data_IF_925482676361
#
_entry.id   IF_925482676361
#
_cell.length_a   1.000
_cell.length_b   1.000
_cell.length_c   1.000
_cell.angle_alpha   90.00
_cell.angle_beta   90.00
_cell.angle_gamma   90.00
#
_symmetry.space_group_name_H-M   'P 1'
#
loop_
_entity.id
_entity.type
_entity.pdbx_description
1 polymer ?
#
# COMPACT_ATOMS: atom_id res chain seq x y z
N UNK A 1 8.24 -32.09 23.48
CA UNK A 1 8.46 -32.94 22.43
C UNK A 1 7.24 -32.70 20.95
N UNK A 2 6.17 -33.06 20.96
CA UNK A 2 5.37 -32.99 20.08
C UNK A 2 5.68 -31.25 19.77
N UNK A 3 5.30 -30.14 20.21
CA UNK A 3 5.18 -28.88 19.92
C UNK A 3 6.66 -28.72 18.84
N UNK A 4 7.39 -28.67 19.97
CA UNK A 4 9.34 -28.45 19.55
C UNK A 4 9.75 -29.17 18.15
N UNK A 5 8.73 -30.07 17.85
CA UNK A 5 9.31 -30.95 16.54
C UNK A 5 8.54 -30.76 15.61
N UNK A 6 7.16 -30.57 15.70
CA UNK A 6 6.62 -29.78 15.42
C UNK A 6 6.98 -28.13 14.72
N UNK A 7 7.64 -27.45 15.25
CA UNK A 7 8.11 -25.96 15.32
C UNK A 7 9.25 -26.39 14.84
N UNK A 8 9.95 -27.14 14.93
CA UNK A 8 11.94 -27.55 13.85
C UNK A 8 10.97 -27.67 12.38
N UNK A 9 9.94 -29.22 11.85
CA UNK A 9 10.22 -29.16 10.96
C UNK A 9 9.18 -28.13 9.88
N UNK A 10 8.57 -27.12 10.78
CA UNK A 10 7.95 -25.74 9.83
C UNK A 10 8.81 -24.88 9.67
N UNK A 11 10.05 -24.85 10.69
CA UNK A 11 10.98 -23.83 10.18
C UNK A 11 11.96 -24.35 9.25
N UNK A 12 12.21 -25.80 9.26
CA UNK A 12 12.67 -26.24 8.01
C UNK A 12 12.57 -25.91 6.51
N UNK A 13 11.00 -26.51 7.04
CA UNK A 13 10.45 -26.75 5.42
C UNK A 13 9.89 -25.44 5.12
N UNK A 14 9.76 -24.05 5.72
CA UNK A 14 9.70 -22.79 5.04
C UNK A 14 11.32 -22.42 4.62
N UNK A 15 12.39 -22.59 5.36
CA UNK A 15 13.69 -22.44 4.41
C UNK A 15 14.08 -22.91 3.63
N UNK A 16 13.35 -24.29 3.40
CA UNK A 16 13.11 -25.11 2.13
C UNK A 16 13.05 -23.98 1.03
N UNK A 17 11.78 -24.00 1.03
CA UNK A 17 10.89 -23.40 0.12
C UNK A 17 11.27 -21.89 -0.19
N UNK A 18 12.39 -21.14 0.86
CA UNK A 18 12.64 -20.14 0.40
C UNK A 18 14.13 -20.03 -0.72
N UNK A 19 14.77 -21.41 -0.01
CA UNK A 19 15.63 -21.58 -1.22
C UNK A 19 15.55 -21.79 -2.05
N UNK A 20 14.30 -22.59 -2.40
CA UNK A 20 14.25 -22.90 -3.75
C UNK A 20 13.29 -22.11 -4.80
N UNK A 21 12.90 -20.78 -4.02
CA UNK A 21 12.39 -19.89 -4.69
C UNK A 21 13.52 -19.16 -5.02
N UNK A 22 14.30 -18.56 -4.15
CA UNK A 22 15.82 -18.18 -4.92
C UNK A 22 16.11 -18.52 -5.99
N UNK A 23 16.66 -19.84 -6.02
CA UNK A 23 17.10 -20.73 -6.90
C UNK A 23 16.81 -20.90 -8.03
N UNK A 24 15.04 -20.59 -8.03
CA UNK A 24 13.93 -20.67 -9.43
C UNK A 24 14.21 -19.52 -10.02
N UNK A 25 14.00 -17.93 -9.11
CA UNK A 25 14.27 -17.16 -9.89
C UNK A 25 15.87 -16.68 -10.56
N UNK A 26 16.57 -17.44 -9.93
CA UNK A 26 18.21 -17.35 -10.24
C UNK A 26 18.27 -18.11 -11.49
N UNK A 27 17.37 -19.40 -11.82
CA UNK A 27 17.02 -19.54 -13.03
C UNK A 27 15.80 -19.24 -13.74
N UNK A 28 15.33 -18.28 -13.59
CA UNK A 28 14.42 -17.39 -14.56
C UNK A 28 13.31 -18.39 -14.67
N UNK A 29 12.92 -18.95 -13.68
CA UNK A 29 11.78 -19.95 -13.30
C UNK A 29 10.50 -18.93 -12.63
N UNK A 30 10.25 -18.43 -13.06
CA UNK A 30 9.01 -16.90 -12.25
C UNK A 30 7.95 -18.24 -11.86
N UNK A 31 7.44 -18.73 -12.08
CA UNK A 31 6.29 -19.20 -12.02
C UNK A 31 6.69 -20.39 -10.67
N UNK A 32 7.36 -21.40 -10.60
CA UNK A 32 8.25 -21.89 -9.83
C UNK A 32 8.31 -21.72 -8.22
N UNK A 33 9.78 -20.03 -8.78
CA UNK A 33 9.50 -19.15 -7.75
C UNK A 33 8.19 -18.49 -7.22
N UNK A 34 7.52 -18.18 -7.31
CA UNK A 34 6.11 -17.51 -6.88
C UNK A 34 5.32 -19.16 -6.07
N UNK A 35 5.17 -20.10 -6.44
CA UNK A 35 5.11 -21.16 -5.87
C UNK A 35 5.48 -21.39 -4.48
N UNK A 36 6.77 -21.45 -4.43
CA UNK A 36 7.54 -21.98 -3.24
C UNK A 36 7.49 -20.13 -2.20
N UNK A 37 7.33 -19.30 -2.88
CA UNK A 37 7.51 -18.27 -1.78
C UNK A 37 5.67 -17.95 -1.51
N UNK A 38 4.85 -18.67 -2.32
CA UNK A 38 3.26 -18.74 -1.33
C UNK A 38 3.45 -19.33 -0.71
N UNK A 39 3.82 -20.87 -0.51
CA UNK A 39 4.08 -21.93 0.24
C UNK A 39 5.09 -21.73 1.79
N UNK A 40 5.86 -21.17 1.33
CA UNK A 40 6.59 -19.95 2.59
C UNK A 40 5.97 -19.15 3.23
N UNK A 41 4.95 -18.31 2.85
CA UNK A 41 4.42 -17.42 3.34
C UNK A 41 3.12 -17.94 4.36
N UNK A 42 2.41 -18.96 3.66
CA UNK A 42 1.52 -19.69 4.46
C UNK A 42 2.14 -20.42 6.00
N UNK A 43 3.09 -21.25 5.04
CA UNK A 43 3.92 -22.01 6.67
C UNK A 43 4.09 -20.56 7.70
N UNK A 44 4.72 -19.53 7.29
CA UNK A 44 4.82 -18.35 8.54
C UNK A 44 3.38 -17.54 8.49
N UNK A 45 2.24 -17.83 7.69
CA UNK A 45 0.87 -17.03 8.84
C UNK A 45 0.68 -18.30 9.69
N UNK A 46 1.03 -19.78 8.95
CA UNK A 46 0.15 -20.53 10.15
C UNK A 46 1.11 -20.60 11.75
N UNK A 47 2.08 -20.17 12.10
CA UNK A 47 3.08 -19.82 12.70
C UNK A 47 2.99 -18.87 13.75
N UNK A 48 2.12 -17.80 13.11
CA UNK A 48 2.01 -16.44 13.43
C UNK A 48 3.16 -16.09 12.97
N UNK A 49 4.25 -16.12 12.39
CA UNK A 49 5.06 -15.39 12.30
C UNK A 49 5.34 -14.24 11.01
N UNK A 50 4.33 -13.11 11.41
CA UNK A 50 3.43 -12.20 10.41
C UNK A 50 4.82 -11.26 9.62
N UNK A 51 5.64 -11.01 10.13
CA UNK A 51 6.55 -10.40 9.34
C UNK A 51 7.04 -10.91 8.39
N UNK A 52 7.34 -12.38 8.49
CA UNK A 52 7.75 -13.39 7.61
C UNK A 52 6.88 -13.58 6.53
N UNK A 53 5.58 -13.80 6.86
CA UNK A 53 4.55 -14.02 5.91
C UNK A 53 4.61 -12.82 4.68
N UNK A 54 4.40 -11.45 5.51
CA UNK A 54 4.45 -10.35 4.71
C UNK A 54 5.89 -10.40 3.61
N UNK A 55 6.97 -10.62 4.41
CA UNK A 55 8.34 -11.11 3.10
C UNK A 55 8.01 -12.02 2.72
N UNK A 56 7.04 -12.94 2.59
CA UNK A 56 6.51 -14.18 1.41
C UNK A 56 5.71 -13.34 0.28
N UNK A 57 4.45 -13.00 0.73
CA UNK A 57 3.69 -11.79 -0.12
C UNK A 57 4.47 -10.91 -0.98
N UNK A 58 5.48 -10.44 -0.43
CA UNK A 58 6.20 -9.08 -1.09
C UNK A 58 6.96 -9.76 -2.18
N UNK A 59 7.44 -11.16 -2.23
CA UNK A 59 8.38 -11.55 -3.13
C UNK A 59 7.51 -12.04 -4.15
N UNK A 60 6.10 -12.90 -3.96
CA UNK A 60 5.18 -13.15 -4.79
C UNK A 60 5.08 -11.90 -5.86
N UNK A 61 4.74 -10.42 -5.27
CA UNK A 61 4.12 -9.63 -6.01
C UNK A 61 5.20 -8.79 -6.51
N UNK A 62 6.19 -9.41 -5.86
CA UNK A 62 7.70 -8.20 -6.91
C UNK A 62 7.75 -9.28 -8.28
N UNK A 63 6.98 -10.55 -8.07
CA UNK A 63 7.56 -11.57 -9.67
C UNK A 63 6.65 -11.54 -10.21
N UNK A 64 5.39 -11.03 -9.70
CA UNK A 64 4.18 -10.87 -10.73
C UNK A 64 4.14 -9.80 -11.56
N UNK A 65 4.22 -8.77 -10.73
CA UNK A 65 5.50 -7.29 -10.99
C UNK A 65 5.95 -7.57 -12.69
N UNK A 66 6.67 -8.39 -12.25
CA UNK A 66 7.86 -8.76 -13.28
C UNK A 66 7.63 -9.29 -14.20
N UNK A 67 5.78 -10.06 -14.00
CA UNK A 67 5.40 -10.52 -15.17
C UNK A 67 4.34 -10.10 -15.92
N UNK A 68 4.15 -8.83 -15.10
CA UNK A 68 3.28 -7.52 -15.72
C UNK A 68 1.94 -8.24 -15.39
N UNK A 69 1.91 -8.85 -14.63
CA UNK A 69 0.50 -9.77 -13.79
C UNK A 69 0.18 -8.85 -12.32
N UNK A 70 -0.17 -7.86 -13.35
CA UNK A 70 -0.66 -6.27 -11.88
C UNK A 70 -1.53 -6.50 -11.07
N UNK A 71 -2.45 -7.13 -11.94
CA UNK A 71 -3.41 -7.20 -10.42
C UNK A 71 -3.77 -8.07 -9.90
N UNK A 72 -2.77 -9.24 -9.32
CA UNK A 72 -2.41 -10.19 -9.17
C UNK A 72 -1.01 -9.94 -7.92
N UNK A 73 -0.09 -8.90 -8.24
CA UNK A 73 0.90 -7.68 -7.74
C UNK A 73 -0.14 -7.55 -6.50
N UNK A 74 -1.22 -6.75 -7.29
CA UNK A 74 -1.88 -6.16 -6.26
C UNK A 74 -2.38 -6.56 -5.46
N UNK A 75 -3.35 -7.67 -5.38
CA UNK A 75 -3.60 -8.63 -4.25
C UNK A 75 -3.01 -8.82 -3.53
N UNK A 76 -1.31 -9.07 -4.00
CA UNK A 76 -0.68 -9.66 -3.01
C UNK A 76 0.24 -8.77 -1.77
N UNK A 77 0.59 -7.44 -2.33
CA UNK A 77 0.72 -6.21 -1.85
C UNK A 77 -0.10 -5.81 -0.51
N UNK A 78 -2.11 -6.10 -1.17
CA UNK A 78 -2.59 -5.80 0.13
C UNK A 78 -2.86 -7.05 1.10
N UNK A 79 -2.65 -8.15 0.73
CA UNK A 79 -2.45 -9.38 1.37
C UNK A 79 -1.03 -8.98 2.60
N UNK A 80 -0.03 -8.33 2.34
CA UNK A 80 0.62 -7.89 2.83
C UNK A 80 0.66 -6.99 3.96
N UNK A 81 -0.22 -5.89 3.28
CA UNK A 81 -0.96 -4.83 4.20
C UNK A 81 -1.61 -5.23 5.05
N UNK A 82 -2.45 -6.01 5.01
CA UNK A 82 -3.65 -6.87 6.25
C UNK A 82 -3.13 -7.37 7.40
N UNK A 83 -1.30 -7.81 6.68
CA UNK A 83 -0.32 -8.38 7.82
C UNK A 83 0.50 -7.43 8.61
N UNK A 84 0.80 -6.29 7.77
CA UNK A 84 1.10 -5.07 8.56
C UNK A 84 0.48 -4.52 9.66
N UNK A 85 -0.96 -4.43 9.33
CA UNK A 85 -1.93 -3.18 10.24
C UNK A 85 -2.32 -4.49 11.08
N UNK A 86 -2.55 -5.81 11.20
CA UNK A 86 -2.09 -7.10 12.05
C UNK A 86 -1.86 -6.93 13.18
N UNK A 87 -0.10 -6.23 13.20
CA UNK A 87 0.72 -6.58 14.03
C UNK A 87 1.18 -4.93 14.19
N UNK A 88 0.41 -3.99 13.85
CA UNK A 88 1.16 -2.45 14.02
C UNK A 88 1.52 -1.78 13.25
N UNK A 89 2.27 -2.67 12.24
CA UNK A 89 3.35 -1.84 11.52
C UNK A 89 2.90 -0.57 10.30
N UNK A 90 2.34 0.15 10.99
CA UNK A 90 1.48 1.04 10.13
C UNK A 90 2.56 1.74 9.08
N UNK A 91 3.93 1.94 8.86
CA UNK A 91 4.75 2.18 8.09
C UNK A 91 4.92 1.33 6.53
N UNK A 92 4.70 0.27 7.11
CA UNK A 92 4.55 -1.05 6.50
C UNK A 92 3.27 -1.12 5.48
N UNK A 93 2.09 -0.93 6.46
CA UNK A 93 0.85 -0.89 5.65
C UNK A 93 1.13 0.04 4.49
N UNK A 94 0.92 1.66 4.72
CA UNK A 94 1.41 2.36 4.30
C UNK A 94 2.26 2.37 3.18
N UNK A 95 3.49 2.15 2.99
CA UNK A 95 4.13 1.17 1.97
C UNK A 95 3.81 0.45 1.33
N UNK A 96 3.46 -0.87 1.52
CA UNK A 96 2.14 -1.98 0.75
C UNK A 96 1.05 -1.36 -0.23
N UNK A 97 0.47 -0.75 0.72
CA UNK A 97 -1.05 0.56 -0.02
C UNK A 97 -0.31 1.14 -1.15
N UNK A 98 0.99 1.90 -1.06
CA UNK A 98 1.52 2.60 -2.34
C UNK A 98 1.59 1.39 -3.27
N UNK A 99 2.26 0.76 -3.15
CA UNK A 99 2.32 -0.32 -3.90
C UNK A 99 0.94 -0.96 -4.99
N UNK A 100 0.21 -1.31 -4.05
CA UNK A 100 -0.90 -1.47 -4.40
C UNK A 100 -1.62 -0.41 -5.75
N UNK A 101 -1.61 0.47 -4.78
CA UNK A 101 -2.16 1.59 -5.67
C UNK A 101 -0.96 1.74 -7.23
N UNK A 102 0.05 1.61 -7.15
CA UNK A 102 0.96 1.37 -8.39
C UNK A 102 0.85 0.56 -8.86
N UNK A 103 0.13 -0.75 -8.49
CA UNK A 103 -0.27 -2.10 -9.49
C UNK A 103 -1.39 -2.07 -10.48
N UNK A 104 -2.60 -1.37 -9.88
CA UNK A 104 -3.73 -1.14 -9.95
C UNK A 104 -3.85 0.01 -11.29
N UNK A 105 -2.96 1.30 -10.95
CA UNK A 105 -2.85 2.04 -11.97
C UNK A 105 -1.89 1.16 -13.45
N UNK A 106 -1.11 0.68 -12.82
CA UNK A 106 -0.22 -0.10 -14.35
C UNK A 106 -0.83 -0.87 -14.87
N UNK A 107 -2.38 -1.76 -14.35
CA UNK A 107 -2.76 -2.69 -14.67
C UNK A 107 -4.17 -1.58 -15.67
N UNK A 108 -4.12 -0.11 -15.15
CA UNK A 108 -5.30 0.65 -15.92
C UNK A 108 -6.75 0.49 -15.07
N UNK A 109 -6.36 -0.19 -13.84
CA UNK A 109 -8.18 -0.40 -13.16
C UNK A 109 -7.70 0.93 -11.70
N UNK A 110 -8.20 2.17 -12.84
CA UNK A 110 -8.03 3.46 -11.84
C UNK A 110 -8.98 3.51 -10.75
N UNK A 111 -10.06 3.19 -10.78
CA UNK A 111 -11.20 2.72 -9.43
C UNK A 111 -10.62 2.18 -8.35
N UNK A 112 -9.94 0.53 -8.86
CA UNK A 112 -9.50 0.37 -8.03
C UNK A 112 -8.46 1.14 -7.15
N UNK A 113 -7.15 1.66 -8.26
CA UNK A 113 -6.15 2.73 -7.61
C UNK A 113 -6.72 3.72 -6.94
N UNK A 114 -8.27 4.38 -7.22
CA UNK A 114 -8.67 5.49 -6.50
C UNK A 114 -9.37 5.48 -5.03
N UNK A 115 -9.69 4.13 -5.09
CA UNK A 115 -10.32 3.58 -3.35
C UNK A 115 -9.11 3.14 -3.01
N UNK A 116 -8.00 3.00 -3.24
CA UNK A 116 -6.79 2.66 -2.08
C UNK A 116 -6.17 3.94 -1.83
N UNK A 117 -5.66 5.23 -2.65
CA UNK A 117 -5.36 6.05 -1.97
C UNK A 117 -6.58 6.88 -1.46
N UNK A 118 -7.93 6.90 -1.40
CA UNK A 118 -8.46 7.08 -0.65
C UNK A 118 -8.37 6.22 0.74
N UNK A 119 -7.94 5.19 1.14
CA UNK A 119 -8.15 4.14 2.10
C UNK A 119 -6.82 4.86 2.55
N UNK A 120 -6.21 5.13 2.04
CA UNK A 120 -4.51 5.66 2.75
C UNK A 120 -4.88 7.24 3.52
N UNK A 121 -5.85 7.87 2.51
CA UNK A 121 -6.19 9.30 2.99
C UNK A 121 -7.10 9.18 4.47
N UNK A 122 -7.90 8.31 4.16
CA UNK A 122 -8.65 8.01 5.63
C UNK A 122 -7.94 7.69 6.66
N UNK A 123 -6.99 6.30 6.57
CA UNK A 123 -6.22 6.24 7.72
C UNK A 123 -5.47 7.35 8.34
N UNK A 124 -4.63 8.18 7.20
CA UNK A 124 -3.64 9.15 7.79
C UNK A 124 -4.74 10.42 8.61
N UNK A 125 -5.89 10.53 8.15
CA UNK A 125 -6.99 11.32 8.46
C UNK A 125 -7.50 11.16 9.92
N UNK A 126 -7.73 9.87 10.31
CA UNK A 126 -8.15 9.16 11.50
C UNK A 126 -6.81 9.44 12.48
N UNK A 127 -5.40 9.22 12.26
CA UNK A 127 -4.36 9.83 12.73
C UNK A 127 -3.95 11.35 13.05
N UNK A 128 -5.27 11.40 12.72
CA UNK A 128 -4.58 13.67 12.31
C UNK A 128 -3.48 13.93 11.53
N UNK A 129 -2.90 12.88 10.84
CA UNK A 129 -1.67 13.51 9.63
C UNK A 129 -2.29 13.89 8.80
N UNK A 130 -3.22 15.25 8.82
CA UNK A 130 -4.04 15.94 7.76
C UNK A 130 -2.86 16.15 6.15
N UNK A 131 -1.56 16.41 6.63
CA UNK A 131 -0.46 16.75 5.65
C UNK A 131 -0.87 15.14 4.83
N UNK A 132 -0.61 13.81 5.61
CA UNK A 132 -0.40 13.13 4.67
C UNK A 132 -1.88 12.49 4.13
N UNK A 133 -3.32 12.81 4.45
CA UNK A 133 -4.40 12.63 4.03
C UNK A 133 -4.92 13.29 2.78
N UNK A 134 -4.30 14.74 2.92
CA UNK A 134 -4.56 15.87 1.96
C UNK A 134 -3.62 14.45 0.54
N UNK A 135 -2.33 14.61 0.69
CA UNK A 135 -1.56 14.52 -0.45
C UNK A 135 -2.11 13.01 -0.61
N UNK A 136 -2.37 11.47 -0.09
CA UNK A 136 -3.34 10.80 -0.76
C UNK A 136 -4.39 11.11 -1.39
N UNK A 137 -5.30 12.24 -1.03
CA UNK A 137 -7.05 12.46 -1.63
C UNK A 137 -6.27 12.81 -2.82
N UNK A 138 -5.53 13.73 -2.84
CA UNK A 138 -4.98 14.51 -4.11
C UNK A 138 -4.45 13.09 -5.53
N UNK A 139 -3.56 12.19 -4.71
CA UNK A 139 -3.36 11.01 -5.93
C UNK A 139 -5.01 10.57 -6.19
N UNK A 140 -5.80 10.40 -5.27
CA UNK A 140 -6.89 9.53 -5.48
C UNK A 140 -7.49 10.68 -6.97
N UNK A 141 -8.01 12.17 -6.33
CA UNK A 141 -8.38 12.89 -7.72
C UNK A 141 -7.50 13.08 -8.88
N UNK A 142 -6.05 13.02 -9.00
CA UNK A 142 -5.23 12.67 -10.39
C UNK A 142 -5.67 11.30 -10.98
N UNK A 143 -6.03 10.13 -10.19
CA UNK A 143 -6.51 8.76 -10.95
C UNK A 143 -7.40 9.19 -11.25
N UNK A 144 -8.54 9.91 -10.44
CA UNK A 144 -10.17 10.07 -10.91
C UNK A 144 -10.22 10.94 -12.91
N UNK A 145 -9.42 11.57 -12.66
CA UNK A 145 -9.18 12.80 -13.63
C UNK A 145 -8.47 11.98 -15.15
N UNK A 146 -7.56 10.99 -14.43
CA UNK A 146 -6.69 9.75 -15.32
C UNK A 146 -7.44 8.82 -16.10
N UNK A 147 -8.89 8.82 -15.36
CA UNK A 147 -10.22 8.11 -15.95
C UNK A 147 -11.07 8.83 -16.34
N UNK A 148 -11.11 9.99 -16.59
CA UNK A 148 -11.54 10.59 -17.16
C UNK A 148 -13.16 11.09 -16.79
N UNK A 149 -13.04 11.20 -14.89
CA UNK A 149 -13.97 11.60 -13.78
C UNK A 149 -13.83 13.04 -13.58
N UNK A 150 -14.87 13.40 -14.16
CA UNK A 150 -14.83 14.98 -13.16
C UNK A 150 -14.84 14.58 -11.82
N UNK A 151 -13.84 15.46 -11.03
CA UNK A 151 -13.51 15.93 -9.87
C UNK A 151 -14.30 17.14 -9.37
N UNK A 152 -15.10 18.02 -9.98
CA UNK A 152 -15.55 19.51 -9.32
C UNK A 152 -15.92 19.26 -7.85
N UNK A 153 -16.49 18.14 -7.54
CA UNK A 153 -17.36 18.32 -6.45
C UNK A 153 -16.43 17.50 -5.20
N UNK A 154 -15.13 16.90 -5.53
CA UNK A 154 -14.31 15.97 -4.83
C UNK A 154 -13.76 16.94 -4.20
N UNK A 155 -14.02 17.09 -2.96
CA UNK A 155 -13.77 17.67 -1.80
C UNK A 155 -12.84 17.37 -0.65
N UNK A 156 -12.21 16.04 -0.64
CA UNK A 156 -11.51 15.32 0.46
C UNK A 156 -10.38 16.35 0.22
N UNK A 157 -9.32 16.15 -0.77
CA UNK A 157 -8.26 17.13 -0.81
C UNK A 157 -8.01 18.57 -0.02
N UNK A 158 -9.40 19.04 -0.07
CA UNK A 158 -9.43 20.38 0.37
C UNK A 158 -9.64 20.47 1.82
N UNK A 159 -10.74 19.43 2.54
CA UNK A 159 -11.45 19.22 3.84
C UNK A 159 -10.14 18.67 4.16
N UNK A 160 -9.40 17.73 4.15
CA UNK A 160 -8.09 17.53 4.68
C UNK A 160 -6.90 18.71 4.98
N UNK A 161 -6.81 19.51 3.69
CA UNK A 161 -5.71 20.70 3.97
C UNK A 161 -6.46 21.64 4.71
N UNK A 162 -7.96 22.00 4.95
CA UNK A 162 -8.26 22.60 6.17
C UNK A 162 -8.05 22.52 7.12
N UNK A 163 -8.15 21.16 7.53
CA UNK A 163 -7.58 20.59 9.00
C UNK A 163 -5.80 20.41 9.02
N UNK A 164 -5.39 20.39 8.05
CA UNK A 164 -4.06 20.94 8.59
C UNK A 164 -3.61 22.06 8.71
N UNK A 165 -4.48 23.41 7.96
CA UNK A 165 -3.99 24.64 8.50
C UNK A 165 -4.85 24.87 9.71
N UNK A 166 -5.56 24.25 10.07
CA UNK A 166 -6.34 24.75 11.61
C UNK A 166 -5.42 24.16 12.54
N UNK A 167 -4.86 23.07 12.31
CA UNK A 167 -3.99 22.26 13.17
C UNK A 167 -2.57 23.01 13.17
N UNK A 168 -1.89 23.89 11.93
CA UNK A 168 -0.62 24.39 12.30
C UNK A 168 -0.80 26.08 12.87
N UNK A 169 -2.01 26.66 12.27
CA UNK A 169 -2.38 27.70 13.35
C UNK A 169 -2.67 27.91 14.39
N UNK A 170 -3.30 27.33 15.02
CA UNK A 170 -3.29 26.60 16.67
C UNK A 170 -2.15 26.27 17.07
N UNK A 171 -0.88 25.79 16.77
CA UNK A 171 0.11 25.67 16.78
C UNK A 171 1.09 26.93 17.00
N UNK A 172 0.62 28.40 16.64
CA UNK A 172 1.30 29.38 15.77
C UNK A 172 2.46 29.40 14.46
N UNK A 173 2.41 27.96 14.21
CA UNK A 173 3.21 27.81 13.44
C UNK A 173 2.61 28.26 11.49
N UNK A 174 3.21 29.55 11.27
CA UNK A 174 2.40 30.09 10.32
C UNK A 174 2.82 30.22 8.83
N UNK A 175 3.36 29.65 8.49
CA UNK A 175 4.54 29.09 7.29
C UNK A 175 3.83 27.90 6.75
N UNK A 176 3.32 26.77 7.67
CA UNK A 176 3.03 25.38 7.27
C UNK A 176 1.40 25.82 7.26
N UNK A 177 1.04 26.70 7.90
CA UNK A 177 -0.76 27.17 7.82
C UNK A 177 -0.80 27.84 6.55
N UNK A 178 0.08 28.74 6.19
CA UNK A 178 0.07 29.24 4.46
C UNK A 178 0.25 28.40 3.30
N UNK A 179 1.22 27.54 3.86
CA UNK A 179 1.53 26.38 3.33
C UNK A 179 -0.24 25.34 2.55
N UNK A 180 -0.49 25.33 3.34
CA UNK A 180 -2.14 24.44 3.35
C UNK A 180 -2.97 25.40 2.49
N UNK A 181 -3.21 26.80 2.72
CA UNK A 181 -4.19 27.87 2.59
C UNK A 181 -3.31 27.38 0.58
N UNK A 182 -2.30 27.61 0.31
CA UNK A 182 -1.68 27.82 -1.18
C UNK A 182 -2.29 26.60 -1.74
N UNK A 183 -1.97 25.36 -1.05
CA UNK A 183 -2.11 23.90 -1.82
C UNK A 183 -3.97 23.80 -1.79
N UNK A 184 -4.63 23.94 -0.77
CA UNK A 184 -6.04 24.46 -1.67
C UNK A 184 -6.64 25.03 -2.59
N UNK A 185 -5.86 26.62 -2.64
CA UNK A 185 -5.89 27.26 -4.03
C UNK A 185 -5.83 26.55 -5.21
N UNK A 186 -4.42 26.28 -4.90
CA UNK A 186 -3.83 25.10 -6.20
C UNK A 186 -4.81 24.09 -6.92
N UNK A 187 -5.17 23.21 -5.42
CA UNK A 187 -6.24 22.06 -5.62
C UNK A 187 -8.16 22.55 -7.04
N UNK A 188 -8.34 23.88 -6.08
CA UNK A 188 -9.71 24.40 -6.57
C UNK A 188 -9.25 24.76 -7.88
N UNK A 189 -7.42 25.65 -8.35
CA UNK A 189 -7.89 25.76 -9.89
C UNK A 189 -8.16 24.43 -10.34
N UNK A 190 -7.32 23.17 -9.90
CA UNK A 190 -7.53 21.66 -11.02
C UNK A 190 -8.89 21.36 -11.14
N UNK A 191 -9.50 21.42 -9.97
CA UNK A 191 -10.91 21.16 -10.54
C UNK A 191 -11.60 22.41 -11.14
N UNK A 192 -11.23 23.27 -11.10
CA UNK A 192 -11.99 24.52 -12.41
C UNK A 192 -11.27 24.32 -13.58
N UNK A 193 -10.19 23.85 -13.85
CA UNK A 193 -9.87 23.66 -15.15
C UNK A 193 -9.22 24.48 -15.54
N UNK A 194 -8.17 25.46 -14.89
CA UNK A 194 -8.07 26.89 -15.22
C UNK A 194 -6.43 26.98 -14.24
#
# INVERSE_FOLDING_TARGET
>A
MKEEEIGMDAYLTARAYEREAREQEIRGNFESAIEHWKRYAEVKERKGSYFLCIFGYFNVARLFDRLRRWKDAAECFEAASKFAERIGEFSLWVFFKHLTCQMYEKAGDYEACTNCYEAIGNFFSAMHNFFGAADAYEHAAEIMRLAGKDISDYEAPIEAWRKNYEYWSSQGERDDAEWSLKRMSSYRAIQSGT
#
